data_IF_089967782345
#
_entry.id   IF_089967782345
#
_cell.length_a   1.000
_cell.length_b   1.000
_cell.length_c   1.000
_cell.angle_alpha   90.00
_cell.angle_beta   90.00
_cell.angle_gamma   90.00
#
_symmetry.space_group_name_H-M   'P 1'
#
loop_
_entity.id
_entity.type
_entity.pdbx_description
1 polymer ?
#
# COMPACT_ATOMS: atom_id res chain seq x y z
N UNK A 1 5.92 -27.69 -5.05
CA UNK A 1 4.71 -26.44 -5.76
C UNK A 1 4.39 -26.74 -7.02
N UNK A 2 2.97 -26.74 -7.25
CA UNK A 2 2.54 -27.00 -8.11
C UNK A 2 2.92 -25.53 -9.42
N UNK A 3 2.53 -25.41 -10.89
CA UNK A 3 2.30 -24.09 -11.30
C UNK A 3 1.87 -23.63 -11.18
N UNK A 4 0.42 -23.74 -11.05
CA UNK A 4 -0.98 -22.79 -10.38
C UNK A 4 -0.37 -22.03 -9.16
N UNK A 5 0.47 -22.65 -8.31
CA UNK A 5 0.91 -22.18 -6.79
C UNK A 5 2.23 -21.16 -7.22
N UNK A 6 2.69 -20.98 -8.59
CA UNK A 6 3.57 -20.29 -9.04
C UNK A 6 2.94 -18.99 -9.51
N UNK A 7 2.42 -19.00 -10.37
CA UNK A 7 1.38 -18.26 -10.98
C UNK A 7 0.19 -17.44 -10.45
N UNK A 8 0.03 -18.45 -8.97
CA UNK A 8 -0.36 -17.16 -8.31
C UNK A 8 0.63 -16.13 -7.44
N UNK A 9 1.62 -16.67 -6.96
CA UNK A 9 2.97 -16.20 -6.04
C UNK A 9 3.37 -14.65 -7.02
N UNK A 10 3.37 -14.98 -8.42
CA UNK A 10 3.72 -14.03 -9.36
C UNK A 10 2.90 -13.11 -9.66
N UNK A 11 1.70 -13.42 -9.60
CA UNK A 11 0.54 -12.58 -9.75
C UNK A 11 0.04 -11.49 -8.56
N UNK A 12 0.41 -12.01 -7.11
CA UNK A 12 0.56 -11.31 -6.11
C UNK A 12 1.46 -10.48 -6.01
N UNK A 13 2.44 -10.56 -6.73
CA UNK A 13 4.13 -10.07 -6.49
C UNK A 13 3.68 -8.79 -7.10
N UNK A 14 2.90 -9.18 -8.79
CA UNK A 14 2.40 -8.03 -9.74
C UNK A 14 1.68 -6.63 -8.87
N UNK A 15 0.41 -7.41 -7.98
CA UNK A 15 -0.12 -6.75 -7.23
C UNK A 15 0.66 -5.76 -6.34
N UNK A 16 1.39 -6.06 -5.80
CA UNK A 16 2.53 -6.00 -4.56
C UNK A 16 2.84 -4.52 -5.70
N UNK A 17 3.64 -4.74 -6.53
CA UNK A 17 4.39 -3.63 -6.90
C UNK A 17 3.31 -2.77 -7.81
N UNK A 18 2.01 -3.32 -8.65
CA UNK A 18 1.46 -1.78 -8.99
C UNK A 18 1.17 -0.92 -8.44
N UNK A 19 0.41 -1.41 -6.84
CA UNK A 19 0.17 -0.98 -5.60
C UNK A 19 1.10 0.23 -5.38
N UNK A 20 2.59 -0.20 -5.40
CA UNK A 20 3.41 0.40 -5.31
C UNK A 20 3.94 1.41 -5.92
N UNK A 21 3.94 1.19 -7.13
CA UNK A 21 4.44 1.82 -8.62
C UNK A 21 3.00 3.03 -8.57
N UNK A 22 1.38 2.79 -8.41
CA UNK A 22 0.52 3.64 -8.61
C UNK A 22 0.63 4.98 -6.74
N UNK A 23 1.27 4.44 -5.88
CA UNK A 23 1.28 5.17 -4.55
C UNK A 23 2.19 6.16 -5.02
N UNK A 24 3.55 5.67 -5.72
CA UNK A 24 5.05 6.99 -5.87
C UNK A 24 4.13 8.19 -7.01
N UNK A 25 3.11 7.92 -7.87
CA UNK A 25 2.69 8.38 -8.99
C UNK A 25 1.92 9.23 -8.04
N UNK A 26 1.34 9.03 -6.85
CA UNK A 26 0.06 9.67 -6.44
C UNK A 26 -1.04 9.20 -7.28
N UNK A 27 -1.23 8.24 -8.28
CA UNK A 27 -2.22 7.46 -9.10
C UNK A 27 -3.17 7.02 -8.29
N UNK A 28 -4.23 7.83 -7.55
CA UNK A 28 -4.91 6.94 -6.66
C UNK A 28 -5.99 5.63 -7.13
N UNK A 29 -6.57 6.30 -8.16
CA UNK A 29 -7.17 5.49 -8.88
C UNK A 29 -6.56 4.00 -9.43
N UNK A 30 -5.13 4.21 -9.73
CA UNK A 30 -4.50 2.82 -10.13
C UNK A 30 -4.75 1.99 -8.82
N UNK A 31 -3.93 2.87 -7.77
CA UNK A 31 -4.06 2.56 -6.59
C UNK A 31 -5.40 1.14 -5.70
N UNK A 32 -6.21 2.14 -6.15
CA UNK A 32 -7.43 1.60 -5.23
C UNK A 32 -7.96 0.58 -6.23
N UNK A 33 -7.54 0.69 -7.63
CA UNK A 33 -7.95 -0.60 -8.49
C UNK A 33 -7.39 -1.95 -7.87
N UNK A 34 -5.89 -2.21 -7.28
CA UNK A 34 -5.56 -2.89 -7.03
C UNK A 34 -6.65 -4.03 -5.75
N UNK A 35 -7.34 -3.41 -5.04
CA UNK A 35 -8.37 -3.76 -4.14
C UNK A 35 -9.64 -4.76 -5.08
N UNK A 36 -10.01 -5.73 -4.52
CA UNK A 36 -11.22 -6.15 -4.84
C UNK A 36 -12.50 -5.58 -4.41
N UNK A 37 -13.86 -5.28 -5.19
CA UNK A 37 -15.23 -4.50 -4.87
C UNK A 37 -15.26 -4.46 -3.02
N UNK A 38 -14.89 -5.38 -2.59
CA UNK A 38 -15.39 -5.42 -1.29
C UNK A 38 -13.82 -5.28 -0.27
N UNK A 39 -12.77 -4.92 -1.03
CA UNK A 39 -11.12 -4.73 -0.04
C UNK A 39 -11.21 -3.74 0.32
N UNK A 40 -10.71 -4.18 1.73
CA UNK A 40 -10.28 -2.83 2.66
C UNK A 40 -9.21 -2.91 2.65
N UNK A 41 -8.68 -1.31 3.27
CA UNK A 41 -7.70 -1.04 3.24
C UNK A 41 -7.25 -0.07 4.72
N UNK A 42 -6.65 -0.58 5.55
CA UNK A 42 -6.46 -0.19 6.81
C UNK A 42 -4.61 0.28 6.95
N UNK A 43 -4.72 1.55 7.90
CA UNK A 43 -3.28 2.53 7.58
C UNK A 43 -3.05 2.84 9.17
N UNK A 44 -1.82 2.76 9.88
CA UNK A 44 -1.48 3.25 11.19
C UNK A 44 -1.95 4.91 10.79
N UNK A 45 -2.67 5.50 11.72
CA UNK A 45 -3.22 7.06 11.54
C UNK A 45 -4.91 7.39 11.11
N UNK A 46 -5.00 6.53 10.41
CA UNK A 46 -6.36 6.41 9.83
C UNK A 46 -7.23 6.13 10.76
N UNK A 47 -8.54 6.80 10.81
CA UNK A 47 -9.70 6.69 11.89
C UNK A 47 -10.42 5.56 11.49
N UNK A 48 -10.64 5.12 10.55
CA UNK A 48 -11.36 4.02 10.17
C UNK A 48 -10.92 3.33 8.85
N UNK A 49 -10.89 1.97 8.73
CA UNK A 49 -10.63 1.24 7.60
C UNK A 49 -11.47 1.92 6.23
N UNK A 50 -10.77 1.64 4.97
CA UNK A 50 -11.28 2.60 3.60
C UNK A 50 -11.77 0.83 2.57
N UNK A 51 -13.48 1.10 2.65
CA UNK A 51 -13.75 -0.25 2.16
C UNK A 51 -14.09 -0.01 0.53
N UNK A 52 -13.69 -1.00 -0.30
CA UNK A 52 -13.76 -0.66 -1.50
C UNK A 52 -12.79 0.59 -2.53
N UNK A 53 -12.83 0.10 -3.72
CA UNK A 53 -12.16 1.36 -4.69
C UNK A 53 -12.50 2.44 -4.70
N UNK A 54 -13.52 2.80 -4.49
CA UNK A 54 -14.23 4.50 -4.46
C UNK A 54 -13.95 5.33 -3.43
N UNK A 55 -13.81 4.03 -2.05
CA UNK A 55 -13.80 4.65 -1.06
C UNK A 55 -12.02 5.08 -0.57
N UNK A 56 -11.92 3.83 -1.28
CA UNK A 56 -9.90 3.77 -0.96
C UNK A 56 -9.79 5.51 -1.84
N UNK A 57 -9.70 5.58 -3.00
CA UNK A 57 -9.83 6.66 -3.49
C UNK A 57 -9.80 7.99 -2.97
N UNK A 58 -11.38 7.94 -2.54
CA UNK A 58 -11.74 9.36 -1.82
C UNK A 58 -11.21 9.80 -0.57
N UNK A 59 -10.68 8.44 0.25
CA UNK A 59 -10.09 8.62 1.51
C UNK A 59 -9.07 9.29 1.43
N UNK A 60 -7.83 8.50 0.43
CA UNK A 60 -6.49 8.75 0.50
C UNK A 60 -6.62 10.04 -0.02
N UNK A 61 -7.22 10.54 -0.91
CA UNK A 61 -7.18 11.85 -1.47
C UNK A 61 -7.84 13.42 -0.49
N UNK A 62 -8.31 13.06 0.25
CA UNK A 62 -8.69 13.43 1.42
C UNK A 62 -7.26 13.45 2.45
N UNK A 63 -6.36 12.92 2.06
CA UNK A 63 -5.65 12.75 3.52
C UNK A 63 -4.75 13.87 2.97
N UNK A 64 -4.57 13.56 1.59
CA UNK A 64 -3.36 14.63 0.35
C UNK A 64 -3.51 16.28 1.23
N UNK A 65 -4.50 16.04 0.70
CA UNK A 65 -5.38 17.39 0.65
C UNK A 65 -5.35 17.98 2.13
N UNK A 66 -5.43 17.55 3.65
CA UNK A 66 -5.56 17.58 4.54
C UNK A 66 -4.25 18.73 5.16
N UNK A 67 -5.24 20.00 5.48
CA UNK A 67 -4.59 21.39 6.27
C UNK A 67 -3.19 20.81 7.01
N UNK A 68 -1.93 21.14 7.11
CA UNK A 68 -0.85 21.01 8.12
C UNK A 68 -1.94 21.82 9.12
N UNK A 69 -1.63 21.16 10.64
CA UNK A 69 -1.45 21.84 11.69
C UNK A 69 -1.04 23.41 11.70
N UNK A 70 -1.75 24.08 12.62
CA UNK A 70 -1.52 25.38 12.72
C UNK A 70 0.17 26.08 13.09
N UNK A 71 0.76 26.63 12.14
CA UNK A 71 2.07 26.81 12.82
C UNK A 71 3.12 25.47 12.81
N UNK A 72 2.76 24.38 12.36
CA UNK A 72 3.57 23.39 10.92
C UNK A 72 4.35 24.17 10.34
N UNK A 73 5.72 24.66 10.24
CA UNK A 73 6.47 24.82 8.84
C UNK A 73 5.74 24.37 7.68
N UNK A 74 5.65 25.27 6.46
CA UNK A 74 4.90 24.28 5.09
C UNK A 74 5.78 23.66 4.97
N UNK A 75 5.39 22.11 4.89
CA UNK A 75 5.68 21.13 4.22
C UNK A 75 5.85 21.25 3.02
N UNK A 76 7.00 21.13 2.00
CA UNK A 76 7.33 20.98 0.58
C UNK A 76 6.82 19.86 0.44
N UNK A 77 6.04 19.70 -0.58
CA UNK A 77 5.57 18.14 -1.42
C UNK A 77 6.89 17.72 -1.50
N UNK A 78 7.05 16.24 -1.09
CA UNK A 78 8.43 15.55 -1.86
C UNK A 78 8.42 15.09 -3.68
N UNK A 79 9.47 15.74 -3.65
CA UNK A 79 9.50 15.27 -5.49
C UNK A 79 9.51 14.39 -6.38
N UNK A 80 10.05 13.51 -5.49
CA UNK A 80 9.81 12.01 -5.97
C UNK A 80 9.21 10.61 -4.09
N UNK A 81 8.68 9.96 -4.64
CA UNK A 81 8.43 8.76 -3.68
C UNK A 81 9.00 7.75 -4.30
N UNK A 82 9.43 6.88 -3.62
CA UNK A 82 9.88 5.24 -3.68
C UNK A 82 9.97 4.20 -3.00
N UNK A 83 8.94 3.51 -3.20
CA UNK A 83 8.62 2.49 -2.35
C UNK A 83 9.54 0.95 -2.74
N UNK A 84 10.20 0.88 -1.44
CA UNK A 84 11.41 -0.40 -1.80
C UNK A 84 10.56 -1.18 -0.87
N UNK A 85 9.63 -2.25 -1.54
CA UNK A 85 8.93 -3.56 -0.73
C UNK A 85 10.13 -4.90 -1.08
N UNK A 86 10.36 -5.28 0.21
CA UNK A 86 11.50 -6.86 0.74
C UNK A 86 10.80 -7.57 1.74
N UNK A 87 11.50 -8.61 1.58
CA UNK A 87 11.13 -9.92 2.64
C UNK A 87 9.89 -10.37 2.59
N UNK A 88 9.10 -10.40 1.17
CA UNK A 88 7.77 -10.95 0.72
C UNK A 88 8.02 -12.53 0.80
N UNK A 89 7.03 -12.38 2.26
CA UNK A 89 6.40 -13.58 2.71
C UNK A 89 5.23 -14.40 2.56
N UNK A 90 5.12 -15.34 2.11
CA UNK A 90 4.04 -15.85 1.87
C UNK A 90 3.54 -16.77 2.98
N UNK A 91 2.99 -16.55 3.47
CA UNK A 91 2.31 -17.49 5.05
C UNK A 91 1.48 -18.41 4.56
N UNK A 92 0.11 -18.70 3.81
CA UNK A 92 -0.59 -19.25 2.94
C UNK A 92 -0.42 -19.19 1.53
N UNK A 93 -0.67 -19.73 0.75
CA UNK A 93 -1.10 -20.01 -0.81
C UNK A 93 -2.09 -21.18 -1.25
N UNK A 94 -3.44 -21.03 -1.22
CA UNK A 94 -4.55 -21.67 -1.84
C UNK A 94 -4.89 -20.79 -2.78
N UNK A 95 -5.81 -21.62 -3.63
CA UNK A 95 -6.67 -21.32 -4.85
C UNK A 95 -7.51 -20.24 -4.54
N UNK A 96 -8.22 -20.11 -3.50
CA UNK A 96 -9.09 -18.89 -3.47
C UNK A 96 -8.49 -17.61 -2.32
N UNK A 97 -7.46 -17.61 -2.22
CA UNK A 97 -7.11 -16.89 -0.84
C UNK A 97 -5.37 -17.09 -0.51
N UNK A 98 -4.60 -16.09 -0.92
CA UNK A 98 -3.41 -16.10 -0.26
C UNK A 98 -3.00 -14.82 0.93
N UNK A 99 -2.16 -14.98 2.06
CA UNK A 99 -1.63 -14.47 2.58
C UNK A 99 -0.40 -14.05 2.46
N UNK A 100 -0.41 -12.65 2.92
CA UNK A 100 1.57 -12.46 2.57
C UNK A 100 2.02 -11.41 3.39
N UNK A 101 2.85 -11.62 3.57
CA UNK A 101 3.37 -9.91 4.32
C UNK A 101 4.87 -9.74 3.76
N UNK A 102 5.17 -8.31 3.60
CA UNK A 102 6.55 -7.63 3.61
C UNK A 102 6.91 -6.63 3.81
N UNK A 103 8.20 -5.99 4.50
CA UNK A 103 9.02 -5.16 4.93
C UNK A 103 8.68 -3.68 3.62
N UNK A 104 8.43 -3.00 3.87
CA UNK A 104 8.91 -1.80 3.40
C UNK A 104 9.76 -0.55 3.83
N UNK A 105 10.15 -0.10 2.55
CA UNK A 105 11.21 1.48 3.11
C UNK A 105 10.59 2.33 2.05
N UNK A 106 9.96 3.71 2.42
CA UNK A 106 10.39 4.97 1.39
C UNK A 106 11.26 5.83 1.20
N UNK A 107 11.64 6.24 0.25
CA UNK A 107 12.32 7.00 -0.10
C UNK A 107 11.79 7.94 -0.83
N UNK A 108 12.20 9.55 -0.43
CA UNK A 108 12.08 10.59 -0.96
C UNK A 108 13.02 11.81 -1.12
N UNK A 109 13.52 12.84 -1.31
CA UNK A 109 14.27 13.99 -1.09
C UNK A 109 15.13 13.79 0.14
N UNK A 110 14.77 13.61 1.33
CA UNK A 110 15.71 13.33 2.25
C UNK A 110 16.33 11.72 2.58
N UNK A 111 16.13 10.70 1.35
CA UNK A 111 16.63 9.99 1.76
C UNK A 111 15.43 8.71 2.04
N UNK A 112 15.85 8.24 3.43
CA UNK A 112 14.76 6.95 3.96
C UNK A 112 13.79 7.99 4.53
N UNK A 113 12.63 7.69 4.35
CA UNK A 113 11.20 8.59 4.77
C UNK A 113 10.41 7.94 6.23
N UNK A 114 10.56 6.74 5.79
CA UNK A 114 9.94 6.01 6.85
C UNK A 114 9.64 4.55 6.15
N UNK A 115 9.58 3.24 7.35
CA UNK A 115 9.08 2.52 6.97
C UNK A 115 8.26 1.40 7.97
N UNK A 116 8.10 0.56 7.40
CA UNK A 116 7.16 -0.38 8.42
C UNK A 116 6.80 -1.78 7.43
N UNK A 117 5.24 -2.13 7.62
CA UNK A 117 4.91 -3.61 7.10
C UNK A 117 3.69 -3.47 6.28
N UNK A 118 3.58 -4.62 5.55
CA UNK A 118 2.21 -4.46 5.01
C UNK A 118 1.96 -6.65 5.62
N UNK A 119 0.78 -6.39 5.86
CA UNK A 119 0.19 -7.70 6.03
C UNK A 119 -1.22 -7.61 5.30
N UNK A 120 -1.15 -8.89 4.29
CA UNK A 120 -2.13 -8.82 2.88
C UNK A 120 -3.16 -10.14 3.12
N UNK A 121 -4.02 -9.61 2.72
CA UNK A 121 -5.45 -10.87 2.00
C UNK A 121 -5.32 -10.65 0.43
N UNK A 122 -4.95 -11.59 -0.41
CA UNK A 122 -5.41 -11.17 -1.49
C UNK A 122 -6.34 -12.83 -1.98
N UNK A 123 -7.10 -12.33 -2.83
CA UNK A 123 -8.19 -13.30 -3.63
C UNK A 123 -8.48 -12.96 -5.21
N UNK A 124 -8.18 -14.00 -5.79
CA UNK A 124 -8.72 -13.98 -7.06
C UNK A 124 -9.85 -13.37 -7.98
N UNK A 125 -9.88 -12.19 -8.24
CA UNK A 125 -10.85 -10.72 -8.54
C UNK A 125 -10.42 -9.96 -10.48
N UNK A 126 -11.15 -10.31 -11.08
CA UNK A 126 -11.12 -9.64 -12.15
C UNK A 126 -9.44 -10.39 -12.75
N UNK A 127 -9.76 -11.28 -13.16
CA UNK A 127 -8.59 -12.07 -14.07
C UNK A 127 -7.00 -12.13 -13.29
N UNK A 128 -7.14 -11.43 -12.50
CA UNK A 128 -5.68 -11.68 -11.24
C UNK A 128 -5.73 -11.26 -10.01
N UNK A 129 -5.05 -11.83 -9.03
CA UNK A 129 -5.20 -11.50 -7.85
C UNK A 129 -4.83 -10.44 -7.12
N UNK A 130 -6.46 -10.00 -6.18
CA UNK A 130 -6.35 -8.33 -5.53
C UNK A 130 -6.12 -8.50 -4.34
N UNK A 131 -6.14 -7.22 -3.49
CA UNK A 131 -6.45 -7.11 -2.43
C UNK A 131 -7.79 -7.40 -1.71
N UNK A 132 -8.16 -8.19 -0.71
CA UNK A 132 -9.34 -8.38 -0.06
C UNK A 132 -9.06 -7.43 1.15
N UNK A 133 -7.83 -7.48 1.49
CA UNK A 133 -7.61 -6.76 2.99
C UNK A 133 -6.20 -6.47 2.71
N UNK A 134 -5.94 -4.98 3.06
CA UNK A 134 -4.10 -4.81 3.36
C UNK A 134 -4.16 -3.70 4.47
N UNK A 135 -3.26 -4.38 5.55
CA UNK A 135 -2.57 -3.56 6.50
C UNK A 135 -2.04 -2.58 6.42
N UNK A 136 -1.53 -1.83 6.88
CA UNK A 136 -0.08 -0.82 6.94
C UNK A 136 0.13 -0.65 7.74
N UNK A 137 0.86 -1.42 8.53
CA UNK A 137 1.89 -0.54 10.03
C UNK A 137 3.01 0.38 9.58
N UNK A 138 2.72 1.88 9.61
CA UNK A 138 4.21 2.29 9.88
C UNK A 138 4.78 2.54 11.52
N UNK A 139 6.11 1.86 11.66
CA UNK A 139 6.63 1.47 12.24
C UNK A 139 7.43 2.71 13.14
N UNK A 140 8.13 3.66 12.22
CA UNK A 140 8.59 4.79 12.51
C UNK A 140 8.76 5.68 10.78
N UNK A 141 9.10 7.47 11.33
CA UNK A 141 9.25 8.11 10.31
C UNK A 141 10.79 8.59 10.54
N UNK A 142 11.69 9.52 9.53
CA UNK A 142 12.89 9.83 9.93
C UNK A 142 12.01 11.09 10.64
N UNK A 143 13.37 11.71 11.23
CA UNK A 143 12.92 12.84 12.08
C UNK A 143 12.85 14.55 11.33
N UNK A 144 13.42 14.44 9.74
CA UNK A 144 12.92 15.22 8.83
C UNK A 144 12.24 15.06 7.73
N UNK A 145 11.07 13.40 8.51
CA UNK A 145 10.28 13.41 7.26
C UNK A 145 9.27 14.37 6.52
N UNK A 146 9.18 14.24 5.38
CA UNK A 146 8.22 14.84 4.75
C UNK A 146 6.56 14.27 4.01
N UNK A 147 6.22 13.11 4.80
CA UNK A 147 5.27 12.64 4.96
C UNK A 147 4.84 11.85 6.16
N UNK A 148 4.99 12.60 7.14
CA UNK A 148 4.76 12.03 8.88
C UNK A 148 3.40 12.95 8.96
#
# INVERSE_FOLDING_TARGET
MEIWELEARESVRQTLADYTAATDRFDLRALAACFCDEGVLEFTGGTEPLTGPAQIEAGLGAAITRPLQPGAPARQPPTHVRHHVSSIKFASVARHRVEVSSYFAVHTDIGLDHWGRYRDVLVPARGRWLFAHRRIGVDAFAANSLMA
#
